data_IF_135203436231
#
_entry.id   IF_135203436231
#
_cell.length_a   1.000
_cell.length_b   1.000
_cell.length_c   1.000
_cell.angle_alpha   90.00
_cell.angle_beta   90.00
_cell.angle_gamma   90.00
#
_symmetry.space_group_name_H-M   'P 1'
#
loop_
_entity.id
_entity.type
_entity.pdbx_description
1 polymer ?
#
# COMPACT_ATOMS: atom_id res chain seq x y z
N UNK A 1 18.50 10.41 3.13
CA UNK A 1 18.21 8.97 2.64
C UNK A 1 17.86 8.35 3.95
N UNK A 2 16.33 7.79 3.75
CA UNK A 2 15.80 7.12 4.89
C UNK A 2 15.68 5.22 4.77
N UNK A 3 16.00 4.42 5.30
CA UNK A 3 16.08 3.23 4.70
C UNK A 3 14.19 2.92 4.25
N UNK A 4 13.81 2.85 5.48
CA UNK A 4 12.23 2.89 5.46
C UNK A 4 11.21 3.79 5.27
N UNK A 5 10.45 4.14 4.39
CA UNK A 5 8.98 4.62 4.21
C UNK A 5 8.46 4.31 3.98
N UNK A 6 6.98 4.42 5.16
CA UNK A 6 5.52 4.01 5.34
C UNK A 6 4.35 5.23 4.85
N UNK A 7 3.78 4.34 4.14
CA UNK A 7 2.51 5.47 3.67
C UNK A 7 1.05 4.73 4.24
N UNK A 8 0.37 5.23 5.29
CA UNK A 8 -1.23 4.72 5.86
C UNK A 8 -1.52 5.73 5.72
N UNK A 9 -3.15 5.74 5.68
CA UNK A 9 -4.32 6.71 5.71
C UNK A 9 -5.18 6.62 6.57
N UNK A 10 -4.74 4.59 6.93
CA UNK A 10 -6.21 4.68 7.65
C UNK A 10 -5.84 4.45 9.24
N UNK A 11 -6.82 5.00 10.25
CA UNK A 11 -6.57 5.09 11.74
C UNK A 11 -6.11 4.01 12.74
N UNK A 12 -6.50 3.16 11.91
CA UNK A 12 -5.75 1.61 12.39
C UNK A 12 -4.57 1.35 12.16
N UNK A 13 -4.43 2.00 11.05
CA UNK A 13 -2.99 1.63 10.64
C UNK A 13 -1.80 2.16 11.58
N UNK A 14 -2.14 3.32 12.37
CA UNK A 14 -1.31 3.86 12.88
C UNK A 14 -0.75 2.41 14.41
N UNK A 15 -1.15 2.02 15.04
CA UNK A 15 -0.38 1.26 15.69
C UNK A 15 0.44 0.19 14.95
N UNK A 16 0.61 -0.03 14.15
CA UNK A 16 1.24 -0.98 13.22
C UNK A 16 2.32 -0.41 12.89
N UNK A 17 1.72 1.15 12.63
CA UNK A 17 3.53 2.04 11.97
C UNK A 17 3.97 2.28 13.33
N UNK A 18 3.86 2.46 14.71
CA UNK A 18 4.50 2.29 15.86
C UNK A 18 5.20 1.35 16.02
N UNK A 19 4.41 0.07 16.06
CA UNK A 19 5.49 -0.85 16.15
C UNK A 19 6.42 -0.95 15.07
N UNK A 20 5.94 -1.08 14.01
CA UNK A 20 7.45 -0.76 12.72
C UNK A 20 8.34 -0.04 13.38
N UNK A 21 8.42 1.41 13.71
CA UNK A 21 9.19 2.64 14.33
C UNK A 21 9.84 2.28 15.36
N UNK A 22 9.34 1.20 15.75
CA UNK A 22 10.24 0.24 17.75
C UNK A 22 11.05 -0.96 17.03
N UNK A 23 10.78 -0.97 15.92
CA UNK A 23 11.28 -2.52 15.48
C UNK A 23 12.32 -1.83 14.50
N UNK A 24 12.19 -0.60 13.95
CA UNK A 24 13.01 -0.46 12.76
C UNK A 24 14.37 0.02 13.98
N UNK A 25 14.29 0.84 14.96
CA UNK A 25 15.11 1.90 16.24
C UNK A 25 15.68 0.44 16.83
N UNK A 26 14.89 -0.70 16.94
CA UNK A 26 15.80 -1.58 17.63
C UNK A 26 16.79 -2.07 17.01
N UNK A 27 16.53 -1.59 15.71
CA UNK A 27 18.06 -2.85 14.73
C UNK A 27 18.54 -1.46 13.79
N UNK A 28 18.64 -0.39 14.60
CA UNK A 28 19.43 0.97 14.04
C UNK A 28 18.63 1.43 12.36
N UNK A 29 17.60 0.87 11.75
CA UNK A 29 16.96 1.23 10.64
C UNK A 29 16.22 2.11 10.73
N UNK A 30 16.30 3.25 9.81
CA UNK A 30 15.93 4.67 9.82
C UNK A 30 14.65 4.56 9.23
N UNK A 31 13.13 4.82 9.72
CA UNK A 31 12.20 5.18 9.21
C UNK A 31 11.49 6.37 9.32
N UNK A 32 10.46 6.95 8.06
CA UNK A 32 9.98 7.81 7.97
C UNK A 32 8.51 7.25 7.65
N UNK A 33 7.70 7.78 8.45
CA UNK A 33 5.79 7.39 8.30
C UNK A 33 5.61 8.65 8.02
N UNK A 34 4.51 8.65 6.62
CA UNK A 34 3.46 9.35 6.49
C UNK A 34 2.00 8.85 6.58
N UNK A 35 1.31 9.15 7.77
CA UNK A 35 0.46 8.85 8.77
C UNK A 35 -1.45 9.96 8.39
N UNK A 36 -2.32 9.01 8.36
CA UNK A 36 -3.73 9.86 8.11
C UNK A 36 -3.67 11.68 8.40
N UNK A 37 -3.10 12.06 9.43
CA UNK A 37 -2.95 13.88 9.00
C UNK A 37 -1.97 14.46 7.70
N UNK A 38 -0.97 13.20 7.21
CA UNK A 38 -0.13 13.98 5.93
C UNK A 38 -0.75 13.92 4.83
N UNK A 39 -2.13 14.13 4.66
CA UNK A 39 -3.02 13.96 3.47
C UNK A 39 -1.89 15.01 2.48
N UNK A 40 -1.48 16.47 3.14
CA UNK A 40 -0.59 17.49 2.33
C UNK A 40 0.47 16.82 1.56
N UNK A 41 0.76 16.08 3.01
CA UNK A 41 2.64 15.55 2.25
C UNK A 41 2.57 14.15 1.21
N UNK A 42 1.23 13.60 1.26
CA UNK A 42 1.44 12.38 0.31
C UNK A 42 1.00 12.74 -1.23
N UNK A 43 -0.13 14.09 -0.94
CA UNK A 43 -0.28 15.25 -2.68
C UNK A 43 1.09 15.67 -3.05
N UNK A 44 2.12 16.01 -2.19
CA UNK A 44 3.18 16.65 -2.47
C UNK A 44 4.43 15.13 -2.39
N UNK A 45 4.32 14.18 -2.16
CA UNK A 45 5.56 13.18 -2.23
C UNK A 45 5.64 13.04 -3.18
N UNK A 46 5.06 12.98 -4.64
CA UNK A 46 5.72 12.48 -6.09
C UNK A 46 6.72 13.65 -6.47
N UNK A 47 6.20 15.18 -6.47
CA UNK A 47 7.14 16.27 -6.32
C UNK A 47 8.66 16.37 -5.27
N UNK A 48 8.31 15.41 -4.08
CA UNK A 48 9.40 15.40 -3.07
C UNK A 48 10.46 14.11 -3.71
N UNK A 49 9.87 13.03 -4.44
CA UNK A 49 10.77 11.69 -4.62
C UNK A 49 11.19 12.08 -5.60
N UNK A 50 10.82 12.91 -7.04
CA UNK A 50 11.33 12.91 -8.01
C UNK A 50 12.84 14.32 -8.32
N UNK A 51 12.83 15.01 -6.76
CA UNK A 51 12.86 16.04 -6.94
C UNK A 51 14.75 15.51 -5.91
N UNK A 52 14.55 14.48 -5.32
CA UNK A 52 15.39 14.25 -4.28
C UNK A 52 15.18 14.82 -3.05
N UNK A 53 14.67 15.78 -3.08
CA UNK A 53 13.96 15.60 -1.59
C UNK A 53 13.51 14.90 -0.31
N UNK A 54 13.30 14.18 -0.78
CA UNK A 54 13.13 12.71 -0.22
C UNK A 54 13.48 11.60 -0.97
N UNK A 55 14.47 10.57 -0.25
CA UNK A 55 14.87 9.94 -0.67
C UNK A 55 14.73 8.74 -0.14
N UNK A 56 14.16 7.50 -0.37
CA UNK A 56 13.73 6.11 0.10
C UNK A 56 14.64 4.96 -0.29
N UNK A 57 14.88 4.14 0.50
CA UNK A 57 15.65 2.64 -0.26
C UNK A 57 14.28 1.56 -0.18
N UNK A 58 13.60 1.60 0.55
CA UNK A 58 12.46 1.04 0.66
C UNK A 58 10.82 1.76 0.71
N UNK A 59 10.19 1.14 0.14
CA UNK A 59 8.70 1.51 0.52
C UNK A 59 7.53 0.08 1.08
N UNK A 60 6.86 0.60 2.22
CA UNK A 60 5.57 0.05 2.53
C UNK A 60 4.68 1.06 2.41
N UNK A 61 3.43 0.91 1.12
CA UNK A 61 2.29 1.35 0.85
C UNK A 61 1.70 0.74 1.36
N UNK A 62 0.33 1.56 1.92
CA UNK A 62 -0.71 1.06 2.56
C UNK A 62 -2.07 1.99 2.55
N UNK A 63 -1.91 3.05 1.51
CA UNK A 63 -2.69 4.29 1.00
C UNK A 63 -3.38 4.03 0.04
N UNK A 64 -2.53 3.11 -1.20
CA UNK A 64 -3.09 3.17 -2.77
C UNK A 64 -4.36 2.48 -2.74
N UNK A 65 -4.59 1.12 -1.95
CA UNK A 65 -6.09 0.95 -1.86
C UNK A 65 -7.24 1.45 -1.65
N UNK A 66 -7.47 2.96 -1.08
CA UNK A 66 -8.73 4.15 -1.50
C UNK A 66 -8.45 4.31 -2.94
N UNK A 67 -7.47 4.25 -3.89
CA UNK A 67 -8.17 4.98 -5.40
C UNK A 67 -7.81 6.18 -5.76
N UNK A 68 -8.16 6.86 -6.77
CA UNK A 68 -7.97 8.00 -6.86
C UNK A 68 -6.68 8.93 -6.62
N UNK A 69 -6.86 10.06 -5.55
CA UNK A 69 -5.60 10.96 -5.91
C UNK A 69 -4.58 10.30 -5.10
N UNK A 70 -5.32 9.13 -4.08
CA UNK A 70 -3.73 8.74 -3.16
C UNK A 70 -3.33 7.08 -3.85
N UNK A 71 -3.59 7.33 -5.24
CA UNK A 71 -2.83 6.36 -6.06
C UNK A 71 -1.61 7.43 -7.05
N UNK A 72 -1.56 8.55 -6.51
CA UNK A 72 -0.74 9.45 -7.26
C UNK A 72 0.94 9.98 -7.40
N UNK A 73 0.97 8.88 -6.29
CA UNK A 73 2.48 8.57 -5.38
C UNK A 73 3.26 7.39 -6.21
N UNK A 74 2.32 6.78 -6.83
CA UNK A 74 2.69 5.07 -7.21
C UNK A 74 3.66 5.24 -8.48
N UNK A 75 3.39 5.71 -9.54
CA UNK A 75 4.26 6.48 -10.86
C UNK A 75 5.35 6.15 -9.94
N UNK A 76 5.96 7.60 -9.17
CA UNK A 76 6.94 8.40 -8.94
C UNK A 76 7.78 7.33 -7.87
N UNK A 77 6.63 6.38 -6.98
CA UNK A 77 7.73 5.40 -6.11
C UNK A 77 8.04 4.26 -7.00
N UNK A 78 7.49 3.96 -7.52
CA UNK A 78 8.00 2.77 -9.13
C UNK A 78 9.29 3.29 -9.57
N UNK A 79 9.37 4.67 -9.82
CA UNK A 79 10.95 4.39 -10.68
C UNK A 79 11.59 5.57 -9.57
N UNK A 80 11.49 5.89 -8.51
CA UNK A 80 12.63 6.18 -7.35
C UNK A 80 12.75 5.55 -5.98
N UNK A 81 11.66 4.69 -5.89
CA UNK A 81 12.22 4.20 -4.89
C UNK A 81 12.79 2.65 -5.44
N UNK A 82 13.76 2.34 -4.98
CA UNK A 82 14.20 0.51 -5.07
C UNK A 82 13.74 -0.73 -5.19
N UNK A 83 13.12 -0.53 -3.84
CA UNK A 83 12.19 -1.58 -3.63
C UNK A 83 10.98 -1.44 -2.48
N UNK A 84 9.95 -1.50 -2.92
CA UNK A 84 8.63 -1.49 -3.06
C UNK A 84 7.97 -2.83 -2.35
N UNK A 85 7.35 -2.81 -0.70
CA UNK A 85 7.26 -4.22 -0.71
C UNK A 85 5.42 -3.88 -0.74
N UNK A 86 5.10 -5.45 -1.69
CA UNK A 86 4.34 -5.37 -2.77
C UNK A 86 3.79 -4.80 -3.22
N UNK A 87 4.93 -4.28 -4.62
CA UNK A 87 4.83 -3.90 -5.62
C UNK A 87 3.02 -4.00 -6.41
N UNK A 88 3.07 -2.03 -6.43
CA UNK A 88 1.59 -1.66 -6.82
C UNK A 88 0.96 -3.30 -8.14
N UNK A 89 1.36 -3.26 -8.93
CA UNK A 89 1.16 -4.25 -10.32
C UNK A 89 0.92 -5.92 -9.62
N UNK A 90 1.55 -6.41 -8.55
CA UNK A 90 1.42 -7.39 -7.80
C UNK A 90 -0.09 -7.74 -7.18
N UNK A 91 -0.41 -6.35 -6.53
CA UNK A 91 -1.29 -6.00 -5.50
C UNK A 91 -2.48 -6.53 -6.50
N UNK A 92 -2.69 -5.86 -7.10
CA UNK A 92 -4.10 -4.89 -7.51
C UNK A 92 -4.59 -6.05 -8.28
N UNK A 93 -4.21 -7.36 -8.92
CA UNK A 93 -4.84 -8.76 -8.90
C UNK A 93 -5.54 -9.18 -7.67
N UNK A 94 -4.96 -9.51 -6.59
CA UNK A 94 -5.13 -10.08 -5.08
C UNK A 94 -6.32 -9.36 -4.33
N UNK A 95 -6.79 -8.05 -4.96
CA UNK A 95 -8.19 -7.56 -4.44
C UNK A 95 -9.41 -8.13 -5.18
N UNK A 96 -9.15 -8.54 -6.29
CA UNK A 96 -10.45 -9.30 -6.78
C UNK A 96 -10.89 -10.72 -6.38
N UNK A 97 -11.25 -10.83 -5.14
CA UNK A 97 -11.38 -11.33 -4.54
C UNK A 97 -12.03 -13.11 -4.98
N UNK A 98 -13.22 -12.94 -6.39
CA UNK A 98 -12.94 -14.37 -7.00
C UNK A 98 -12.01 -14.53 -7.59
N UNK A 99 -11.04 -13.76 -8.32
CA UNK A 99 -9.97 -14.40 -9.04
C UNK A 99 -8.81 -14.84 -7.88
N UNK A 100 -8.32 -14.50 -6.98
CA UNK A 100 -7.43 -15.11 -5.53
C UNK A 100 -8.72 -16.33 -5.35
N UNK A 101 -10.03 -16.44 -5.02
CA UNK A 101 -10.89 -17.69 -5.11
C UNK A 101 -10.58 -18.67 -5.90
N UNK A 102 -10.30 -18.40 -7.35
CA UNK A 102 -9.94 -19.27 -8.46
C UNK A 102 -8.23 -19.58 -8.10
N UNK A 103 -7.78 -18.74 -8.10
CA UNK A 103 -6.16 -19.12 -8.05
C UNK A 103 -5.87 -19.97 -6.97
N UNK A 104 -6.58 -20.02 -5.62
CA UNK A 104 -6.31 -20.85 -4.49
C UNK A 104 -7.01 -22.24 -5.21
N UNK A 105 -7.65 -22.45 -5.49
CA UNK A 105 -8.65 -23.84 -5.87
C UNK A 105 -7.93 -24.48 -7.01
N UNK A 106 -7.43 -23.77 -8.15
CA UNK A 106 -6.86 -24.26 -9.11
C UNK A 106 -5.27 -24.92 -8.76
N UNK A 107 -4.59 -24.06 -7.32
CA UNK A 107 -3.38 -24.87 -6.66
C UNK A 107 -3.97 -25.67 -5.94
N UNK A 108 -5.03 -26.50 -5.92
CA UNK A 108 -5.16 -27.67 -4.70
C UNK A 108 -5.11 -26.81 -3.18
N UNK A 109 -5.70 -25.39 -3.15
CA UNK A 109 -5.57 -24.70 -1.53
C UNK A 109 -7.24 -25.48 -1.66
N UNK A 110 -7.97 -25.73 -0.43
CA UNK A 110 -9.23 -25.37 -0.10
C UNK A 110 -9.63 -24.03 0.47
N UNK A 111 -10.47 -23.59 0.13
CA UNK A 111 -11.67 -22.06 -0.18
C UNK A 111 -13.34 -22.46 0.18
N UNK A 112 -13.43 -21.84 1.06
CA UNK A 112 -15.09 -22.04 1.09
C UNK A 112 -15.76 -21.61 0.35
N UNK A 113 -16.58 -22.65 0.22
CA UNK A 113 -17.84 -22.70 -1.09
C UNK A 113 -17.92 -20.69 -1.36
N UNK A 114 -18.05 -19.63 -2.56
CA UNK A 114 -18.47 -19.31 -2.85
C UNK A 114 -19.39 -18.75 -4.00
N UNK A 115 -20.24 -17.77 -3.65
CA UNK A 115 -21.61 -17.58 -4.24
C UNK A 115 -21.26 -16.24 -5.22
N UNK A 116 -21.21 -16.00 -6.31
CA UNK A 116 -21.22 -14.67 -6.81
C UNK A 116 -22.28 -14.57 -6.96
N UNK A 117 -23.34 -13.52 -6.69
CA UNK A 117 -24.61 -12.67 -6.93
C UNK A 117 -24.42 -11.03 -7.88
N UNK A 118 -25.37 -11.04 -8.37
CA UNK A 118 -25.52 -9.74 -9.05
C UNK A 118 -25.63 -8.47 -8.03
N UNK A 119 -25.45 -7.60 -8.57
CA UNK A 119 -26.22 -6.47 -7.71
C UNK A 119 -27.69 -6.29 -7.80
N UNK A 120 -28.32 -5.80 -6.89
CA UNK A 120 -29.91 -5.56 -6.79
C UNK A 120 -29.88 -4.29 -8.14
N UNK A 121 -30.68 -4.36 -8.85
CA UNK A 121 -31.16 -3.67 -9.60
C UNK A 121 -32.04 -3.15 -8.81
N UNK A 122 -32.71 -2.01 -8.44
CA UNK A 122 -33.60 -1.11 -7.74
C UNK A 122 -34.21 -0.88 -9.29
N UNK A 123 -36.41 -1.85 -8.97
CA UNK A 123 -36.58 -1.47 -10.62
C UNK A 123 -37.13 0.42 -9.76
N UNK A 124 -36.76 0.81 -12.04
CA UNK A 124 -37.49 2.25 -11.60
C UNK A 124 -39.08 2.32 -11.38
#
# INVERSE_FOLDING_TARGET
MIDLLVLWSWEHDADFAALLQKACEAVGVSMRSIGNSGEVELKTLPAALASGELEAHCLIDRVWDWGGDWEAHVPTAKEFVPHVLNPYDRVKPVWNKPYVHFELLKHGLNAPYLVIVPSVQKRA
#
